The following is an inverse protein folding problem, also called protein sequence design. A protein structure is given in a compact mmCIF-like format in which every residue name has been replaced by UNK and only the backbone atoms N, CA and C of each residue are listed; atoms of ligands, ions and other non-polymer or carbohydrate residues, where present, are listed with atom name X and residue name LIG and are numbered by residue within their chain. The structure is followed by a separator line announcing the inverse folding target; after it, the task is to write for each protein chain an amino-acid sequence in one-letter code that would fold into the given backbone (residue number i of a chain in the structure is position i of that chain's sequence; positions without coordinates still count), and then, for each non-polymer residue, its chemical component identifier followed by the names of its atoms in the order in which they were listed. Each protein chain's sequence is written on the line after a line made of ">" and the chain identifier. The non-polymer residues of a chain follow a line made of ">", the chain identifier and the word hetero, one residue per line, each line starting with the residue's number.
data_IF_734576820020
#
_entry.id   IF_734576820020
#
_cell.length_a   1.000
_cell.length_b   1.000
_cell.length_c   1.000
_cell.angle_alpha   90.00
_cell.angle_beta   90.00
_cell.angle_gamma   90.00
#
_symmetry.space_group_name_H-M   'P 1'
#
loop_
_entity.id
_entity.type
_entity.pdbx_description
1 polymer ?
#
# COMPACT_ATOMS: atom_id res chain seq x y z
N UNK A 1 3.12 9.98 2.30
CA UNK A 1 3.00 8.86 3.51
C UNK A 1 1.53 8.77 3.43
N UNK A 2 1.47 7.71 4.62
CA UNK A 2 0.21 6.92 4.97
C UNK A 2 0.17 7.38 6.45
N UNK A 3 -1.30 8.14 6.52
CA UNK A 3 -1.89 8.23 7.95
C UNK A 3 -3.59 6.85 8.06
N UNK A 4 -3.53 6.70 9.29
CA UNK A 4 -4.39 5.51 9.90
C UNK A 4 -5.23 6.25 10.46
N UNK A 5 -5.98 6.11 10.89
CA UNK A 5 -7.51 6.93 10.95
C UNK A 5 -8.31 5.34 12.03
N UNK A 6 -8.76 6.41 13.51
CA UNK A 6 -9.78 5.75 13.87
C UNK A 6 -10.88 7.03 13.86
N UNK A 7 -12.05 6.80 13.43
CA UNK A 7 -13.11 8.10 12.73
C UNK A 7 -12.22 9.01 12.52
N UNK A 8 -12.44 9.96 13.05
CA UNK A 8 -10.96 11.75 12.53
C UNK A 8 -10.46 11.48 13.65
N UNK A 9 -9.70 10.82 14.24
CA UNK A 9 -8.72 10.91 14.75
C UNK A 9 -7.27 9.41 14.13
N UNK A 10 -6.07 10.49 14.15
CA UNK A 10 -4.85 10.06 13.75
C UNK A 10 -4.27 9.22 14.77
N UNK A 11 -4.33 8.00 14.26
CA UNK A 11 -3.41 7.41 15.11
C UNK A 11 -2.00 6.58 14.91
N UNK A 12 -1.86 6.48 14.08
CA UNK A 12 -0.67 6.59 13.54
C UNK A 12 0.10 7.33 11.77
N UNK A 13 1.06 7.33 11.55
CA UNK A 13 1.58 7.48 10.45
C UNK A 13 2.92 6.44 9.85
N UNK A 14 3.19 6.25 8.66
CA UNK A 14 4.45 6.20 7.69
C UNK A 14 4.91 6.77 6.62
N UNK A 15 6.26 6.33 6.46
CA UNK A 15 7.11 6.86 5.47
C UNK A 15 6.58 5.90 4.37
N UNK A 16 6.38 5.90 3.12
CA UNK A 16 5.92 5.22 2.57
C UNK A 16 6.38 5.23 1.19
N UNK A 17 6.59 4.56 0.11
CA UNK A 17 6.93 4.79 -1.56
C UNK A 17 6.07 4.96 -1.83
N UNK A 18 5.29 5.36 -2.84
CA UNK A 18 4.24 5.39 -4.02
C UNK A 18 4.48 5.57 -5.59
N UNK A 19 3.86 5.45 -6.17
CA UNK A 19 4.10 5.37 -7.32
C UNK A 19 5.40 6.33 -7.85
N UNK A 20 6.15 5.83 -8.85
CA UNK A 20 6.93 6.66 -9.69
C UNK A 20 6.12 8.05 -10.56
N UNK A 21 6.66 8.74 -11.02
CA UNK A 21 6.29 9.78 -11.84
C UNK A 21 5.78 8.96 -13.36
N UNK A 22 6.41 8.04 -14.13
CA UNK A 22 5.93 7.24 -14.88
C UNK A 22 4.60 6.30 -14.77
N UNK A 23 4.68 6.15 -13.15
CA UNK A 23 3.19 5.18 -12.85
C UNK A 23 3.20 5.44 -11.21
N UNK A 24 2.17 6.65 -11.24
CA UNK A 24 2.03 7.27 -9.87
C UNK A 24 0.80 6.59 -9.39
N UNK A 25 0.48 6.81 -8.14
CA UNK A 25 -0.26 6.19 -7.56
C UNK A 25 -1.83 6.55 -7.92
N UNK A 26 -2.55 5.89 -7.99
CA UNK A 26 -4.03 6.69 -8.63
C UNK A 26 -4.91 7.62 -7.09
N UNK A 27 -5.22 8.32 -7.65
CA UNK A 27 -5.91 9.53 -6.60
C UNK A 27 -7.51 9.47 -6.49
N UNK A 28 -7.82 9.62 -5.45
CA UNK A 28 -9.38 9.54 -5.27
C UNK A 28 -9.73 8.65 -3.93
N UNK A 29 -11.53 8.06 -3.96
CA UNK A 29 -11.56 7.51 -2.40
C UNK A 29 -11.98 6.23 -2.99
N UNK A 30 -11.18 5.48 -2.49
CA UNK A 30 -11.16 4.16 -2.90
C UNK A 30 -11.23 3.13 -1.51
N UNK A 31 -11.92 1.85 -1.54
CA UNK A 31 -12.09 0.99 0.21
C UNK A 31 -10.97 -0.62 -0.55
N UNK A 32 -10.98 -1.14 0.59
CA UNK A 32 -10.33 -2.24 0.61
C UNK A 32 -11.00 -3.61 0.13
N UNK A 33 -10.54 -3.87 -1.02
CA UNK A 33 -12.01 -5.03 -0.95
C UNK A 33 -11.05 -6.60 -1.45
N UNK A 34 -9.58 -6.56 -0.70
CA UNK A 34 -9.12 -7.87 -0.71
C UNK A 34 -7.79 -8.07 0.35
N UNK A 35 -7.77 -8.81 1.13
CA UNK A 35 -6.71 -8.91 1.80
C UNK A 35 -5.97 -9.93 1.41
N UNK A 36 -4.20 -10.05 1.54
CA UNK A 36 -3.80 -11.05 1.42
C UNK A 36 -2.50 -11.37 2.12
N UNK A 37 -1.79 -12.21 3.27
CA UNK A 37 -1.30 -12.10 4.51
C UNK A 37 0.05 -12.13 3.47
N UNK A 38 0.19 -12.94 2.64
CA UNK A 38 1.45 -13.35 1.02
C UNK A 38 0.92 -13.64 -0.05
N UNK A 39 0.95 -12.94 -1.23
CA UNK A 39 0.63 -13.42 -2.48
C UNK A 39 1.78 -13.21 -3.74
N UNK A 40 1.60 -13.49 -4.83
CA UNK A 40 3.10 -12.89 -5.83
C UNK A 40 2.60 -11.88 -6.20
N UNK A 41 2.87 -10.62 -6.35
CA UNK A 41 2.63 -9.51 -7.38
C UNK A 41 3.62 -9.72 -8.45
N UNK A 42 2.58 -9.10 -9.85
CA UNK A 42 3.47 -9.19 -11.32
C UNK A 42 2.56 -8.22 -12.17
N UNK A 43 3.55 -7.61 -12.86
CA UNK A 43 2.57 -6.55 -14.14
C UNK A 43 3.86 -6.75 -15.07
N UNK A 44 3.38 -5.49 -16.38
CA UNK A 44 4.68 -5.65 -16.94
C UNK A 44 6.01 -5.21 -16.56
N UNK A 45 6.86 -6.26 -16.74
CA UNK A 45 8.35 -6.25 -16.63
C UNK A 45 8.79 -6.54 -15.09
N UNK A 46 7.83 -6.80 -14.29
CA UNK A 46 8.41 -7.29 -13.18
C UNK A 46 7.65 -8.84 -12.38
N UNK A 47 8.21 -9.58 -11.67
CA UNK A 47 7.22 -10.26 -10.45
C UNK A 47 7.97 -10.35 -9.21
N UNK A 48 6.67 -10.06 -8.27
CA UNK A 48 7.44 -10.18 -7.21
C UNK A 48 6.94 -11.53 -6.12
N UNK A 49 7.48 -12.55 -6.02
CA UNK A 49 7.14 -13.67 -5.58
C UNK A 49 6.74 -13.29 -3.89
N UNK A 50 5.84 -13.77 -3.04
CA UNK A 50 5.44 -13.68 -1.46
C UNK A 50 5.55 -12.18 -1.28
N UNK A 51 4.80 -11.47 -1.69
CA UNK A 51 4.36 -10.14 -1.37
C UNK A 51 3.65 -9.90 0.29
N UNK A 52 4.44 -9.42 1.19
CA UNK A 52 3.49 -9.19 2.49
C UNK A 52 2.38 -8.62 2.97
N UNK A 53 1.54 -8.91 3.73
CA UNK A 53 0.52 -8.03 3.89
C UNK A 53 -0.17 -6.95 2.96
N UNK A 54 -0.61 -7.81 1.87
CA UNK A 54 -1.38 -6.69 0.74
C UNK A 54 -3.22 -6.56 0.81
N UNK A 55 -3.55 -5.27 0.77
CA UNK A 55 -4.62 -4.67 0.79
C UNK A 55 -5.03 -4.07 -0.11
N UNK A 56 -5.19 -4.48 -1.31
CA UNK A 56 -6.09 -3.91 -2.71
C UNK A 56 -7.03 -3.18 -2.06
N UNK A 57 -6.75 -1.66 -2.85
CA UNK A 57 -7.85 -0.66 -2.80
C UNK A 57 -8.46 -0.32 -3.98
N UNK A 58 -7.77 -0.65 -5.42
CA UNK A 58 -8.51 -0.26 -6.66
C UNK A 58 -7.28 -1.05 -7.81
N UNK A 59 -8.40 -2.14 -8.61
CA UNK A 59 -7.70 -2.72 -9.42
C UNK A 59 -6.24 -3.92 -9.33
N UNK A 60 -5.16 -3.39 -9.77
CA UNK A 60 -4.24 -3.92 -9.53
C UNK A 60 -3.54 -3.03 -7.90
N UNK A 61 -3.79 -1.44 -7.55
CA UNK A 61 -3.01 -0.97 -7.01
C UNK A 61 -3.66 -1.37 -5.59
N UNK A 62 -2.42 -1.55 -4.46
CA UNK A 62 -2.91 -1.90 -2.93
C UNK A 62 -1.67 -1.10 -2.30
N UNK A 63 -1.46 -1.28 -0.87
CA UNK A 63 -0.70 -0.95 0.42
C UNK A 63 -0.05 -2.39 0.83
N UNK A 64 1.43 -2.48 0.71
CA UNK A 64 1.83 -3.99 0.88
C UNK A 64 2.98 -3.23 1.72
N UNK A 65 3.73 -4.61 2.02
CA UNK A 65 5.11 -5.08 2.62
C UNK A 65 6.23 -4.84 1.53
N UNK A 66 7.16 -4.57 1.63
CA UNK A 66 8.84 -4.23 0.60
C UNK A 66 9.40 -4.45 1.60
N UNK A 67 10.17 -6.06 1.07
CA UNK A 67 11.57 -6.60 1.19
C UNK A 67 12.46 -6.60 0.04
N UNK A 68 12.47 -5.29 -1.10
CA UNK A 68 13.12 -5.89 -2.02
C UNK A 68 13.95 -4.26 -2.30
N UNK A 69 13.36 -3.21 -1.58
CA UNK A 69 13.84 -1.88 -1.65
C UNK A 69 13.86 -1.55 -0.05
N UNK A 70 14.86 -0.40 0.41
CA UNK A 70 14.66 0.57 1.47
C UNK A 70 14.50 2.04 1.42
N UNK A 71 14.14 2.45 0.41
CA UNK A 71 13.96 3.70 -0.10
C UNK A 71 13.14 4.39 0.00
N UNK A 72 12.14 4.49 1.58
CA UNK A 72 11.42 4.61 1.63
C UNK A 72 10.93 6.28 1.42
N UNK A 73 9.88 6.82 1.41
CA UNK A 73 10.27 8.44 1.28
C UNK A 73 10.73 8.56 -0.03
N UNK A 74 11.14 8.04 -1.28
CA UNK A 74 11.41 8.04 -2.69
C UNK A 74 10.52 7.06 -3.20
N UNK A 75 9.56 8.22 -4.46
CA UNK A 75 8.65 7.03 -5.27
C UNK A 75 9.49 5.90 -6.04
N UNK A 76 8.76 4.77 -5.72
CA UNK A 76 9.90 3.50 -5.80
C UNK A 76 8.65 2.31 -7.04
N UNK A 77 7.57 2.66 -6.67
CA UNK A 77 6.41 1.15 -7.48
C UNK A 77 5.53 1.67 -8.66
N UNK A 78 5.24 0.80 -9.36
CA UNK A 78 4.24 1.17 -10.05
C UNK A 78 3.03 1.68 -10.15
N UNK A 79 2.54 2.24 -9.17
CA UNK A 79 1.32 2.78 -8.87
C UNK A 79 0.80 1.97 -7.60
N UNK A 80 1.43 0.88 -6.55
CA UNK A 80 1.49 0.75 -5.21
C UNK A 80 2.01 1.20 -4.27
N UNK A 81 1.15 1.36 -2.97
CA UNK A 81 1.70 2.10 -1.50
C UNK A 81 2.61 1.11 -0.87
N UNK A 82 3.85 1.22 -1.67
CA UNK A 82 5.66 0.28 -0.41
C UNK A 82 5.29 0.39 1.04
N UNK A 83 5.49 -0.06 1.85
CA UNK A 83 5.29 0.13 2.91
C UNK A 83 6.65 -0.74 3.67
N UNK A 84 7.16 -0.61 4.71
CA UNK A 84 8.07 -1.51 5.63
C UNK A 84 7.46 -2.57 5.86
N UNK A 85 7.76 -3.61 6.04
CA UNK A 85 7.02 -4.93 6.31
C UNK A 85 6.38 -4.84 7.64
N UNK A 86 7.25 -4.49 8.69
CA UNK A 86 6.51 -3.96 10.25
C UNK A 86 5.38 -2.98 9.69
N UNK A 87 5.49 -1.83 9.56
CA UNK A 87 4.06 -1.30 8.93
C UNK A 87 3.21 -1.58 8.45
N UNK A 88 3.75 -2.28 7.54
CA UNK A 88 2.35 -2.86 6.62
C UNK A 88 1.88 -4.27 7.52
N UNK A 89 2.14 -4.84 8.38
CA UNK A 89 1.69 -5.86 8.86
C UNK A 89 0.62 -4.87 10.10
N UNK A 90 1.17 -3.99 10.88
CA UNK A 90 0.53 -2.99 11.64
C UNK A 90 -0.67 -2.32 11.38
N UNK A 91 -0.80 -2.50 10.04
CA UNK A 91 -1.89 -1.42 8.93
C UNK A 91 -2.78 -2.95 8.75
N UNK A 92 -2.22 -3.75 8.12
CA UNK A 92 -3.20 -5.11 7.72
C UNK A 92 -4.03 -5.50 8.71
N UNK A 93 -3.83 -4.92 10.34
CA UNK A 93 -4.39 -6.08 11.53
C UNK A 93 -5.39 -4.79 12.13
N UNK A 94 -4.79 -3.48 11.62
CA UNK A 94 -5.68 -2.27 11.64
C UNK A 94 -6.88 -2.31 10.68
N UNK A 95 -6.67 -2.51 9.70
CA UNK A 95 -7.76 -2.44 8.56
C UNK A 95 -8.61 -3.59 8.23
N UNK A 96 -9.59 -3.26 7.39
CA UNK A 96 -10.56 -4.52 7.30
C UNK A 96 -10.86 -4.85 5.66
N UNK A 97 -11.78 -5.58 5.34
CA UNK A 97 -12.01 -5.44 3.61
C UNK A 97 -13.43 -4.43 4.07
N UNK A 98 -13.28 -3.29 3.22
CA UNK A 98 -14.55 -2.43 3.41
C UNK A 98 -13.88 -1.09 3.98
N UNK A 99 -12.67 -0.85 4.57
CA UNK A 99 -11.91 0.21 4.94
C UNK A 99 -11.61 1.07 3.98
N UNK A 100 -11.80 2.40 4.40
CA UNK A 100 -11.65 3.46 3.06
C UNK A 100 -10.38 3.85 2.91
N UNK A 101 -9.56 4.05 1.64
CA UNK A 101 -8.78 4.23 1.40
C UNK A 101 -8.59 5.67 0.52
N UNK A 102 -8.14 6.71 1.30
CA UNK A 102 -8.55 8.33 0.49
C UNK A 102 -7.15 8.88 0.15
N UNK A 103 -7.10 8.81 -1.31
CA UNK A 103 -5.25 9.11 -2.11
C UNK A 103 -5.48 10.10 -2.16
N UNK A 104 -4.82 11.44 -1.90
CA UNK A 104 -4.83 12.76 -2.44
C UNK A 104 -3.52 13.14 -3.00
N UNK A 105 -2.99 14.13 -3.55
CA UNK A 105 -1.45 14.87 -3.79
C UNK A 105 -0.94 15.22 -2.71
#
# INVERSE_FOLDING_TARGET
>A
MVTAYEGAEPVRSFIVSTGTRSHPTVTGQFRIYVQYRAAPMSGPGYYLPGVPYIQYFYSGYALHGTYWHNNFGTPMSHGCVNLRTSDAEWLYDFASVGTLVNVHP
#
